data_IF_749507019671
#
_entry.id   IF_749507019671
#
_cell.length_a   1.000
_cell.length_b   1.000
_cell.length_c   1.000
_cell.angle_alpha   90.00
_cell.angle_beta   90.00
_cell.angle_gamma   90.00
#
_symmetry.space_group_name_H-M   'P 1'
#
loop_
_entity.id
_entity.type
_entity.pdbx_description
1 polymer ?
#
# COMPACT_ATOMS: atom_id res chain seq x y z
N UNK A 1 4.90 20.97 -39.45
CA UNK A 1 5.59 19.92 -39.85
C UNK A 1 7.11 19.84 -38.78
N UNK A 2 7.11 20.98 -38.28
CA UNK A 2 8.41 21.01 -37.11
C UNK A 2 7.65 20.50 -35.70
N UNK A 3 6.12 20.67 -35.46
CA UNK A 3 5.49 20.52 -34.23
C UNK A 3 5.16 18.72 -34.26
N UNK A 4 4.90 18.44 -35.50
CA UNK A 4 5.22 17.05 -35.30
C UNK A 4 6.41 16.14 -35.53
N UNK A 5 7.26 16.94 -35.89
CA UNK A 5 8.60 15.79 -35.68
C UNK A 5 8.86 16.02 -33.94
N UNK A 6 8.75 16.91 -33.68
CA UNK A 6 9.26 16.89 -32.11
C UNK A 6 8.18 15.89 -31.39
N UNK A 7 6.71 16.50 -31.77
CA UNK A 7 5.96 15.36 -30.76
C UNK A 7 6.02 13.43 -31.20
N UNK A 8 6.19 13.31 -32.10
CA UNK A 8 6.77 11.49 -32.60
C UNK A 8 8.59 11.41 -32.13
N UNK A 9 9.42 12.53 -31.64
CA UNK A 9 10.74 12.45 -31.38
C UNK A 9 10.21 11.87 -29.60
N UNK A 10 9.32 12.68 -28.85
CA UNK A 10 9.07 12.42 -27.06
C UNK A 10 8.23 11.50 -27.30
N UNK A 11 7.32 10.45 -28.24
CA UNK A 11 6.90 9.29 -28.01
C UNK A 11 7.75 8.32 -28.09
N UNK A 12 8.63 8.59 -28.81
CA UNK A 12 9.90 7.40 -29.40
C UNK A 12 11.12 7.77 -27.92
N UNK A 13 11.22 8.72 -27.76
CA UNK A 13 11.87 8.38 -25.84
C UNK A 13 10.84 8.11 -24.81
N UNK A 14 9.48 8.50 -24.67
CA UNK A 14 8.47 7.66 -24.01
C UNK A 14 8.81 6.08 -24.31
N UNK A 15 8.87 5.68 -25.58
CA UNK A 15 8.49 4.39 -25.49
C UNK A 15 10.43 3.37 -25.00
N UNK A 16 11.08 4.02 -25.76
CA UNK A 16 13.09 4.01 -25.35
C UNK A 16 12.65 3.78 -23.45
N UNK A 17 12.16 4.67 -22.97
CA UNK A 17 12.44 4.92 -21.32
C UNK A 17 11.05 4.04 -21.25
N UNK A 18 10.44 3.49 -21.30
CA UNK A 18 9.61 2.09 -20.73
C UNK A 18 9.99 1.28 -21.29
N UNK A 19 10.53 0.80 -22.45
CA UNK A 19 11.30 -0.60 -22.67
C UNK A 19 12.30 -0.84 -22.10
N UNK A 20 13.15 0.05 -22.05
CA UNK A 20 14.42 -0.03 -21.52
C UNK A 20 14.99 0.49 -20.09
N UNK A 21 13.77 1.39 -19.32
CA UNK A 21 14.07 1.86 -18.53
C UNK A 21 15.78 2.81 -17.92
N UNK A 22 16.71 2.18 -17.32
CA UNK A 22 18.01 3.17 -16.90
C UNK A 22 18.56 2.78 -18.11
N UNK A 23 18.75 1.61 -18.67
CA UNK A 23 19.63 1.40 -19.69
C UNK A 23 18.90 2.25 -21.40
N UNK A 24 18.28 2.71 -21.55
CA UNK A 24 17.17 3.78 -22.56
C UNK A 24 18.48 4.54 -22.98
N UNK A 25 18.03 5.52 -24.02
CA UNK A 25 19.23 6.58 -24.86
C UNK A 25 18.32 7.52 -23.72
N UNK A 26 17.21 7.70 -23.58
CA UNK A 26 16.40 8.54 -22.69
C UNK A 26 16.75 8.96 -21.21
N UNK A 27 17.04 7.89 -21.08
CA UNK A 27 17.13 8.09 -19.08
C UNK A 27 18.77 8.48 -19.18
N UNK A 28 19.56 8.22 -19.80
CA UNK A 28 21.35 8.47 -20.14
C UNK A 28 21.38 9.87 -20.37
N UNK A 29 20.70 10.50 -21.21
CA UNK A 29 20.44 12.30 -21.44
C UNK A 29 19.79 12.96 -20.28
N UNK A 30 20.35 13.80 -19.46
CA UNK A 30 19.69 14.67 -18.45
C UNK A 30 18.75 15.63 -18.95
N UNK A 31 19.04 16.11 -20.63
CA UNK A 31 18.64 17.58 -21.34
C UNK A 31 16.96 16.24 -21.77
N UNK A 32 17.32 15.39 -22.14
CA UNK A 32 16.14 14.34 -22.36
C UNK A 32 14.60 14.37 -21.23
N UNK A 33 15.60 13.14 -20.30
CA UNK A 33 14.95 13.75 -18.91
C UNK A 33 14.17 14.97 -18.37
N UNK A 34 14.91 16.28 -18.61
CA UNK A 34 14.50 17.23 -17.92
C UNK A 34 13.61 17.72 -19.16
N UNK A 35 13.52 17.46 -20.57
CA UNK A 35 12.19 17.66 -21.70
C UNK A 35 11.18 16.54 -20.95
N UNK A 36 10.82 15.50 -21.04
CA UNK A 36 9.96 14.57 -20.75
C UNK A 36 9.54 14.78 -19.59
N UNK A 37 9.83 15.71 -18.70
CA UNK A 37 9.58 16.19 -17.33
C UNK A 37 8.14 17.40 -17.02
N UNK A 38 8.44 17.91 -18.62
CA UNK A 38 7.37 19.13 -18.86
C UNK A 38 6.69 18.07 -20.00
N UNK A 39 6.65 16.98 -20.52
CA UNK A 39 5.92 16.42 -21.06
C UNK A 39 4.41 15.72 -20.48
N UNK A 40 3.04 16.21 -20.54
CA UNK A 40 2.65 14.87 -20.21
C UNK A 40 1.82 13.99 -20.60
N UNK A 41 1.93 13.38 -21.36
CA UNK A 41 2.21 12.23 -22.60
C UNK A 41 3.08 11.05 -21.43
N UNK A 42 4.24 11.71 -21.07
CA UNK A 42 5.17 10.65 -20.07
C UNK A 42 4.72 10.91 -18.93
N UNK A 43 4.80 12.01 -18.28
CA UNK A 43 4.36 11.98 -17.00
C UNK A 43 2.73 10.73 -16.58
N UNK A 44 1.80 10.86 -17.60
CA UNK A 44 0.76 10.00 -17.60
C UNK A 44 1.05 8.60 -18.28
N UNK A 45 2.07 8.27 -18.87
CA UNK A 45 3.05 6.81 -18.83
C UNK A 45 3.09 6.39 -17.84
N UNK A 46 2.53 5.16 -17.05
CA UNK A 46 2.77 4.44 -15.75
C UNK A 46 4.18 3.72 -16.11
N UNK A 47 4.97 3.37 -16.48
CA UNK A 47 5.97 2.94 -16.43
C UNK A 47 7.18 3.95 -17.04
N UNK A 48 6.79 4.79 -18.17
CA UNK A 48 7.83 5.85 -17.92
C UNK A 48 7.74 7.25 -16.29
N UNK A 49 7.17 7.28 -16.41
CA UNK A 49 6.93 7.84 -15.03
C UNK A 49 7.57 7.16 -14.04
N UNK A 50 7.60 6.34 -13.69
CA UNK A 50 8.96 5.78 -12.63
C UNK A 50 10.18 6.30 -12.80
N UNK A 51 10.58 5.64 -14.05
CA UNK A 51 11.89 6.43 -14.47
C UNK A 51 12.33 8.30 -14.27
N UNK A 52 10.56 8.67 -14.94
CA UNK A 52 10.87 10.22 -14.24
C UNK A 52 11.01 10.61 -12.79
N UNK A 53 10.06 10.11 -12.09
CA UNK A 53 10.46 10.31 -10.54
C UNK A 53 11.79 9.71 -10.48
N UNK A 54 12.02 8.93 -10.45
CA UNK A 54 13.75 8.17 -9.98
C UNK A 54 14.60 9.42 -10.67
N UNK A 55 14.36 10.27 -11.76
CA UNK A 55 15.65 10.89 -12.45
C UNK A 55 15.38 12.35 -11.41
N UNK A 56 13.98 12.65 -11.45
CA UNK A 56 13.94 13.87 -10.60
C UNK A 56 14.17 13.74 -9.23
N UNK A 57 14.28 13.06 -8.61
CA UNK A 57 14.68 12.37 -7.11
C UNK A 57 16.28 12.47 -7.20
N UNK A 58 16.85 12.12 -8.18
CA UNK A 58 18.28 12.21 -7.96
C UNK A 58 18.63 13.20 -8.23
N UNK A 59 18.20 14.43 -9.37
CA UNK A 59 18.81 15.33 -9.49
C UNK A 59 17.76 16.32 -8.80
N UNK A 60 17.82 16.29 -6.94
CA UNK A 60 17.11 17.22 -6.21
C UNK A 60 15.73 17.91 -7.04
N UNK A 61 14.90 17.36 -7.96
CA UNK A 61 13.95 17.83 -8.30
C UNK A 61 12.44 17.85 -7.34
N UNK A 62 11.84 18.52 -7.49
CA UNK A 62 10.45 18.69 -6.39
C UNK A 62 9.28 17.88 -7.63
N UNK A 63 8.96 16.70 -6.78
CA UNK A 63 7.94 15.97 -7.48
C UNK A 63 6.45 16.30 -7.67
N UNK A 64 6.50 17.26 -6.44
CA UNK A 64 4.89 17.52 -6.42
C UNK A 64 4.95 18.86 -7.78
N UNK A 65 5.74 19.23 -8.29
CA UNK A 65 5.64 20.43 -9.38
C UNK A 65 5.53 19.40 -11.00
N UNK A 66 5.77 18.22 -10.95
CA UNK A 66 5.94 17.24 -12.17
C UNK A 66 4.44 16.45 -11.85
N UNK A 67 4.06 15.71 -10.91
CA UNK A 67 2.90 14.86 -10.77
C UNK A 67 2.02 15.34 -10.06
N UNK A 68 0.73 15.02 -10.44
CA UNK A 68 -0.58 15.14 -10.33
C UNK A 68 -1.38 14.07 -9.21
N UNK A 69 -2.34 14.54 -8.66
CA UNK A 69 -3.52 13.41 -7.94
C UNK A 69 -3.98 12.70 -9.39
N UNK A 70 -3.93 11.06 -8.86
CA UNK A 70 -4.51 10.82 -10.23
C UNK A 70 -3.25 10.01 -11.29
N UNK A 71 -1.92 10.66 -11.18
CA UNK A 71 -1.29 10.05 -12.10
C UNK A 71 -0.68 8.75 -11.62
N UNK A 72 -0.31 7.71 -12.07
CA UNK A 72 -0.41 6.63 -12.66
C UNK A 72 1.32 6.34 -12.43
N UNK A 73 2.15 5.56 -11.46
CA UNK A 73 3.60 4.84 -11.30
C UNK A 73 2.95 3.60 -11.01
N UNK A 74 4.40 2.85 -12.12
CA UNK A 74 4.36 1.16 -12.43
C UNK A 74 5.23 1.29 -11.60
N UNK A 75 5.58 0.41 -9.96
CA UNK A 75 6.61 0.38 -9.33
C UNK A 75 7.49 -1.02 -9.28
N UNK A 76 8.53 -1.89 -10.19
CA UNK A 76 8.62 -3.16 -10.37
C UNK A 76 8.96 -3.94 -8.87
N UNK A 77 8.66 -4.90 -8.72
CA UNK A 77 8.57 -5.61 -7.29
C UNK A 77 8.86 -7.34 -7.47
N UNK A 78 9.41 -7.98 -7.06
CA UNK A 78 10.21 -9.24 -7.59
C UNK A 78 9.40 -10.28 -6.98
N UNK A 79 8.98 -9.88 -5.86
CA UNK A 79 7.39 -10.80 -5.46
C UNK A 79 6.04 -10.79 -6.31
N UNK A 80 5.64 -9.63 -6.06
CA UNK A 80 4.64 -9.55 -7.21
C UNK A 80 4.26 -9.04 -8.29
N UNK A 81 5.93 -8.74 -8.68
CA UNK A 81 5.53 -8.08 -10.66
C UNK A 81 5.89 -6.79 -10.49
N UNK A 82 5.21 -6.04 -11.41
CA UNK A 82 4.73 -4.39 -11.60
C UNK A 82 3.57 -4.01 -11.00
N UNK A 83 3.60 -3.03 -10.29
CA UNK A 83 2.78 -3.09 -8.83
C UNK A 83 2.34 -1.30 -9.14
N UNK A 84 0.63 -1.03 -9.83
CA UNK A 84 0.23 0.29 -10.37
C UNK A 84 0.22 0.66 -9.06
N UNK A 85 1.19 2.21 -9.16
CA UNK A 85 0.40 3.06 -7.68
C UNK A 85 0.18 4.33 -8.91
N UNK A 86 -0.85 4.39 -7.44
CA UNK A 86 -1.86 6.54 -8.21
C UNK A 86 -1.11 7.12 -6.95
N UNK A 87 -1.28 8.14 -7.72
CA UNK A 87 -0.65 9.12 -6.75
C UNK A 87 -2.31 10.11 -6.19
N UNK A 88 -2.09 9.81 -4.75
CA UNK A 88 -3.45 10.31 -3.69
C UNK A 88 -3.35 11.53 -2.84
N UNK A 89 -1.94 11.60 -2.93
CA UNK A 89 -1.68 13.17 -2.70
C UNK A 89 -0.33 14.17 -3.03
N UNK A 90 -0.06 15.39 -2.83
CA UNK A 90 0.72 16.00 -3.20
C UNK A 90 1.04 17.30 -2.20
N UNK A 91 2.56 17.11 -1.33
CA UNK A 91 2.84 17.90 -0.30
C UNK A 91 2.07 17.81 1.22
N UNK A 92 1.27 16.60 0.99
CA UNK A 92 0.80 16.09 2.04
C UNK A 92 1.61 15.79 3.44
N UNK A 93 1.97 14.90 2.81
CA UNK A 93 3.18 13.68 3.96
C UNK A 93 4.25 14.23 3.88
N UNK A 94 4.73 15.81 3.25
CA UNK A 94 5.88 16.27 3.67
C UNK A 94 6.27 17.63 1.94
N UNK A 95 6.84 18.56 2.47
CA UNK A 95 6.74 19.29 1.15
C UNK A 95 7.69 18.91 0.12
N UNK A 96 7.04 18.91 -1.07
CA UNK A 96 7.71 18.57 -2.18
C UNK A 96 7.70 16.80 -2.66
N UNK A 97 6.56 16.32 -1.38
CA UNK A 97 6.28 14.99 -2.20
C UNK A 97 4.70 14.57 -2.61
N UNK A 98 5.13 13.25 -3.08
CA UNK A 98 3.82 12.60 -3.82
C UNK A 98 3.67 10.99 -2.80
N UNK A 99 1.82 11.39 -2.15
CA UNK A 99 1.51 10.16 -1.53
C UNK A 99 1.21 8.98 -2.50
N UNK A 100 1.91 7.52 -2.58
CA UNK A 100 1.08 7.02 -3.82
C UNK A 100 0.49 5.79 -3.08
N UNK A 101 -0.51 5.41 -3.48
CA UNK A 101 -1.18 4.07 -3.40
C UNK A 101 -1.00 3.06 -4.17
N UNK A 102 -1.13 1.80 -3.61
CA UNK A 102 -1.18 0.95 -4.57
C UNK A 102 -2.57 0.79 -4.92
N UNK A 103 -2.56 0.84 -6.55
CA UNK A 103 -3.97 0.55 -7.65
C UNK A 103 -4.90 -0.41 -7.10
N UNK A 104 -4.65 -1.68 -7.01
CA UNK A 104 -4.65 -2.79 -6.67
C UNK A 104 -3.92 -3.15 -5.24
N UNK A 105 -4.58 -4.30 -4.69
CA UNK A 105 -4.75 -5.30 -3.24
C UNK A 105 -3.32 -5.94 -4.18
N UNK A 106 -2.29 -6.03 -3.35
CA UNK A 106 -1.06 -6.25 -3.88
C UNK A 106 -1.31 -8.19 -3.75
N UNK A 107 -1.66 -8.38 -1.85
CA UNK A 107 -1.17 -9.15 -1.75
C UNK A 107 -2.33 -9.91 -0.28
N UNK A 108 -2.59 -11.12 0.27
CA UNK A 108 -3.55 -11.13 0.91
C UNK A 108 -2.61 -11.40 2.32
N UNK A 109 -2.93 -10.76 3.40
CA UNK A 109 -2.63 -10.99 4.59
C UNK A 109 -3.66 -10.55 6.48
N UNK A 110 -3.28 -11.19 7.17
CA UNK A 110 -3.94 -11.15 8.34
C UNK A 110 -3.33 -9.41 8.76
N UNK A 111 -4.37 -8.80 9.33
CA UNK A 111 -3.41 -7.69 10.22
C UNK A 111 -2.75 -8.21 11.41
N UNK A 112 -3.08 -9.15 11.98
CA UNK A 112 -2.29 -9.81 12.94
C UNK A 112 -2.53 -10.91 13.56
N UNK A 113 -1.81 -11.73 13.62
CA UNK A 113 -2.10 -13.02 14.21
C UNK A 113 -3.13 -13.23 15.57
N UNK A 114 -3.09 -14.11 16.09
CA UNK A 114 -3.73 -14.75 17.17
C UNK A 114 -2.68 -14.54 18.23
N UNK A 115 -3.05 -13.95 19.63
CA UNK A 115 -2.11 -14.05 20.58
C UNK A 115 -2.46 -15.26 21.88
N UNK A 116 -2.06 -16.14 21.54
CA UNK A 116 -2.84 -17.07 22.73
C UNK A 116 -2.78 -17.08 23.64
N UNK A 117 -1.48 -16.39 24.35
CA UNK A 117 -1.31 -16.22 25.84
C UNK A 117 -1.63 -14.78 26.30
N UNK A 118 -2.27 -13.79 25.58
CA UNK A 118 -3.04 -12.29 26.03
C UNK A 118 -4.38 -12.49 26.85
N UNK A 119 -3.80 -11.81 27.89
CA UNK A 119 -5.03 -11.68 29.14
C UNK A 119 -6.49 -11.53 28.43
N UNK A 120 -6.70 -10.23 27.41
CA UNK A 120 -7.57 -9.97 26.48
C UNK A 120 -8.21 -11.21 25.96
N UNK A 121 -8.98 -11.95 26.12
CA UNK A 121 -10.00 -13.02 25.56
C UNK A 121 -10.38 -12.87 24.03
N UNK A 122 -10.32 -11.43 23.63
CA UNK A 122 -10.71 -11.55 22.13
C UNK A 122 -9.63 -11.01 21.81
N UNK A 123 -8.17 -10.86 22.34
CA UNK A 123 -7.05 -10.60 21.24
C UNK A 123 -6.32 -12.20 21.32
N UNK A 124 -6.89 -12.98 22.22
CA UNK A 124 -6.10 -14.48 22.22
C UNK A 124 -7.14 -14.80 21.51
N UNK A 125 -8.01 -14.62 20.89
CA UNK A 125 -8.75 -15.34 19.81
C UNK A 125 -8.83 -15.03 18.29
N UNK A 126 -8.66 -13.51 18.39
CA UNK A 126 -9.14 -13.20 16.79
C UNK A 126 -7.92 -12.16 16.44
N UNK A 127 -6.65 -12.19 17.44
CA UNK A 127 -5.65 -11.06 17.17
C UNK A 127 -6.00 -9.82 17.48
N UNK A 128 -5.04 -9.01 17.54
CA UNK A 128 -4.73 -7.42 17.73
C UNK A 128 -5.02 -6.61 16.72
N UNK A 129 -6.09 -5.19 17.23
CA UNK A 129 -6.52 -4.37 16.00
C UNK A 129 -5.32 -3.04 16.37
N UNK A 130 -3.86 -2.69 16.89
CA UNK A 130 -3.08 -1.90 17.49
C UNK A 130 -1.95 -1.93 16.63
N UNK A 131 -2.44 -1.03 15.65
CA UNK A 131 -1.71 -0.85 14.32
C UNK A 131 0.31 -1.04 14.49
N UNK A 132 0.70 -0.20 15.29
CA UNK A 132 1.70 -0.15 16.38
C UNK A 132 2.57 -1.83 16.42
N UNK A 133 1.35 -2.56 16.43
CA UNK A 133 2.07 -3.92 16.70
C UNK A 133 1.69 -5.01 16.46
N UNK A 134 1.05 -4.28 14.82
CA UNK A 134 0.36 -5.72 14.36
C UNK A 134 1.84 -6.55 13.67
N UNK A 135 1.48 -7.42 13.08
CA UNK A 135 2.39 -8.50 12.12
C UNK A 135 2.83 -7.39 10.85
N UNK A 136 1.72 -7.19 10.27
CA UNK A 136 1.07 -6.42 9.40
C UNK A 136 2.21 -4.77 8.99
N UNK A 137 2.50 -4.17 9.84
CA UNK A 137 2.91 -3.17 10.08
C UNK A 137 4.71 -3.81 9.94
N UNK A 138 4.86 -4.31 10.71
CA UNK A 138 6.13 -4.91 11.00
C UNK A 138 7.00 -6.00 9.45
N UNK A 139 5.79 -6.01 8.56
CA UNK A 139 5.99 -7.08 7.75
C UNK A 139 6.84 -6.18 6.04
N UNK A 140 5.70 -5.18 6.13
CA UNK A 140 5.22 -3.79 5.47
C UNK A 140 6.69 -3.19 5.21
N UNK A 141 7.37 -3.19 6.63
CA UNK A 141 8.46 -1.96 6.57
C UNK A 141 9.67 -2.69 6.67
N UNK A 142 10.04 -4.03 6.42
CA UNK A 142 10.70 -5.21 6.57
C UNK A 142 11.64 -5.11 5.31
N UNK A 143 13.05 -5.08 5.21
CA UNK A 143 13.73 -5.34 4.10
C UNK A 143 14.17 -6.51 4.07
N UNK A 144 14.13 -7.73 4.86
CA UNK A 144 14.78 -8.83 5.51
C UNK A 144 14.28 -9.86 4.84
N UNK A 145 15.17 -11.01 4.35
CA UNK A 145 14.69 -12.21 3.59
C UNK A 145 13.79 -13.02 4.48
N UNK A 146 12.94 -13.57 3.40
CA UNK A 146 12.52 -14.76 4.10
C UNK A 146 12.65 -15.43 5.59
N UNK A 147 11.95 -15.48 6.56
CA UNK A 147 11.89 -15.90 7.66
C UNK A 147 12.39 -14.92 9.02
N UNK A 148 13.12 -13.86 8.72
CA UNK A 148 13.77 -13.15 9.42
C UNK A 148 13.16 -11.65 9.14
N UNK A 149 12.20 -11.21 9.31
CA UNK A 149 11.46 -10.09 9.60
C UNK A 149 10.68 -9.93 10.90
N UNK A 150 10.12 -11.05 11.36
CA UNK A 150 9.49 -10.74 12.24
C UNK A 150 10.07 -11.08 13.70
N UNK A 151 9.76 -9.87 14.54
CA UNK A 151 10.50 -10.32 15.98
C UNK A 151 8.80 -10.13 16.97
N UNK A 152 9.34 -10.29 17.84
CA UNK A 152 7.35 -10.24 19.01
C UNK A 152 7.92 -9.30 19.45
N UNK A 153 6.79 -8.28 19.73
CA UNK A 153 6.42 -6.53 19.89
C UNK A 153 6.02 -6.44 21.93
N UNK A 154 5.68 -7.91 22.02
CA UNK A 154 5.01 -7.76 23.20
C UNK A 154 5.52 -9.07 23.93
N UNK A 155 5.23 -9.62 25.26
CA UNK A 155 5.22 -10.79 25.65
C UNK A 155 4.14 -11.92 25.12
N UNK A 156 2.84 -11.72 24.49
CA UNK A 156 1.93 -12.34 24.11
C UNK A 156 1.93 -12.48 22.66
N UNK A 157 3.13 -11.40 21.70
CA UNK A 157 2.99 -11.44 20.40
C UNK A 157 3.23 -12.85 20.08
N UNK A 158 2.41 -13.07 18.53
CA UNK A 158 2.21 -14.33 17.97
C UNK A 158 3.20 -13.81 16.40
N UNK A 159 3.84 -14.72 15.75
CA UNK A 159 4.13 -14.67 14.11
C UNK A 159 2.88 -15.39 13.61
N UNK A 160 2.43 -14.51 12.13
CA UNK A 160 1.25 -15.08 10.85
C UNK A 160 1.51 -16.30 10.63
N UNK A 161 1.70 -17.64 11.23
CA UNK A 161 2.12 -18.53 10.74
C UNK A 161 0.49 -19.54 10.93
N UNK A 162 0.78 -20.48 10.43
CA UNK A 162 -0.54 -21.47 10.06
C UNK A 162 -1.29 -21.90 11.82
N UNK A 163 -0.40 -22.09 13.02
CA UNK A 163 -0.88 -22.26 13.64
C UNK A 163 -1.87 -21.00 14.60
N UNK A 164 -1.38 -19.51 14.32
CA UNK A 164 -1.70 -18.42 14.94
C UNK A 164 -2.63 -17.56 14.25
N UNK A 165 -2.98 -17.81 12.65
CA UNK A 165 -3.90 -17.48 11.51
C UNK A 165 -5.15 -17.89 11.88
N UNK A 166 -6.30 -17.57 10.70
CA UNK A 166 -7.58 -18.00 10.35
C UNK A 166 -7.47 -19.22 9.52
N UNK A 167 -8.26 -20.24 9.77
CA UNK A 167 -7.18 -21.68 9.29
C UNK A 167 -7.95 -22.12 7.48
N UNK A 168 -8.84 -20.86 7.52
CA UNK A 168 -9.55 -20.94 5.79
C UNK A 168 -8.95 -20.44 4.90
N UNK A 169 -7.95 -19.66 5.50
CA UNK A 169 -7.25 -19.30 4.06
C UNK A 169 -5.43 -19.47 4.39
N UNK A 170 -4.77 -19.94 3.26
CA UNK A 170 -3.43 -19.67 3.40
C UNK A 170 -2.72 -18.23 3.24
N UNK A 171 -2.70 -17.88 4.31
CA UNK A 171 -2.38 -16.45 4.57
C UNK A 171 -1.31 -16.31 5.70
N UNK A 172 -0.46 -17.53 6.03
CA UNK A 172 1.09 -17.28 6.89
C UNK A 172 1.66 -16.68 5.78
N UNK A 173 2.38 -15.66 6.65
CA UNK A 173 3.59 -14.65 5.78
C UNK A 173 4.91 -14.60 7.24
N UNK A 174 4.87 -15.47 7.97
CA UNK A 174 6.45 -15.26 8.31
C UNK A 174 7.52 -15.87 7.60
N UNK A 175 7.19 -16.60 6.64
CA UNK A 175 8.29 -17.24 5.64
C UNK A 175 8.19 -16.80 4.33
N UNK A 176 7.43 -15.50 4.10
CA UNK A 176 7.76 -14.72 3.09
C UNK A 176 9.39 -13.59 3.59
N UNK A 177 9.40 -13.00 2.37
CA UNK A 177 10.69 -12.06 2.58
C UNK A 177 9.59 -11.17 3.31
N UNK A 178 10.17 -9.69 3.97
CA UNK A 178 9.46 -8.73 3.96
C UNK A 178 9.08 -7.40 2.61
N UNK A 179 8.14 -7.03 3.00
CA UNK A 179 7.58 -6.53 1.84
C UNK A 179 9.02 -5.26 1.13
N UNK A 180 9.93 -4.42 1.84
CA UNK A 180 10.58 -3.99 1.18
C UNK A 180 11.53 -4.77 0.24
N UNK A 181 11.63 -5.77 0.68
CA UNK A 181 13.15 -6.83 0.43
C UNK A 181 12.94 -6.93 -1.19
N UNK A 182 11.56 -7.25 -2.00
CA UNK A 182 11.03 -7.21 -3.37
C UNK A 182 11.32 -5.58 -4.11
N UNK A 183 11.95 -4.43 -3.57
CA UNK A 183 12.06 -3.35 -4.62
C UNK A 183 13.59 -3.28 -4.53
N UNK A 184 13.84 -2.77 -5.76
CA UNK A 184 15.19 -2.40 -6.07
C UNK A 184 16.15 -0.97 -4.88
N UNK A 185 16.98 -0.99 -4.78
CA UNK A 185 17.68 -0.15 -3.88
C UNK A 185 17.34 1.24 -4.37
N UNK A 186 17.24 1.45 -5.17
CA UNK A 186 17.01 3.37 -5.68
C UNK A 186 15.77 3.52 -5.48
N UNK A 187 14.89 2.84 -5.62
CA UNK A 187 13.30 3.34 -4.97
C UNK A 187 13.19 3.19 -3.52
N UNK A 188 14.26 1.92 -3.04
CA UNK A 188 14.20 2.47 -1.38
C UNK A 188 14.92 3.49 -1.05
N UNK A 189 16.00 4.23 -1.84
CA UNK A 189 16.44 5.61 -1.18
C UNK A 189 15.30 6.56 -1.44
N UNK A 190 14.30 6.00 -2.08
CA UNK A 190 13.52 7.16 -2.66
C UNK A 190 12.10 7.41 -1.10
N UNK A 191 12.22 6.31 -0.88
CA UNK A 191 11.40 6.21 0.35
C UNK A 191 11.42 7.55 1.20
N UNK A 192 10.28 8.40 1.88
CA UNK A 192 10.06 8.84 3.04
C UNK A 192 9.72 8.12 4.12
N UNK A 193 10.33 7.91 5.51
CA UNK A 193 10.00 7.92 6.49
C UNK A 193 8.77 9.25 7.17
N UNK A 194 8.04 8.42 7.43
CA UNK A 194 6.50 9.83 7.46
C UNK A 194 6.10 8.86 8.92
N UNK A 195 5.46 9.79 10.04
CA UNK A 195 4.59 9.56 10.73
C UNK A 195 3.26 9.25 10.93
N UNK A 196 2.69 8.30 10.73
CA UNK A 196 1.60 8.51 11.00
C UNK A 196 0.59 8.15 11.93
N UNK A 197 -0.18 8.77 12.44
CA UNK A 197 -1.47 8.29 13.21
C UNK A 197 -2.22 7.37 13.31
N UNK A 198 -2.57 6.64 14.24
CA UNK A 198 -3.47 5.62 14.33
C UNK A 198 -4.41 5.73 15.98
N UNK A 199 -5.67 5.54 15.87
CA UNK A 199 -6.82 5.74 16.91
C UNK A 199 -6.29 4.38 18.02
N UNK A 200 -6.65 4.13 18.93
CA UNK A 200 -6.46 3.21 19.94
C UNK A 200 -8.10 2.60 20.73
N UNK A 201 -7.76 1.54 20.84
CA UNK A 201 -8.54 0.92 21.63
C UNK A 201 -9.06 1.04 23.27
N UNK A 202 -10.18 1.75 23.47
CA UNK A 202 -10.80 2.30 24.20
C UNK A 202 -10.57 1.95 25.83
N UNK A 203 -10.44 0.51 25.81
CA UNK A 203 -9.98 -0.16 26.85
C UNK A 203 -9.21 -0.44 27.30
N UNK A 204 -8.64 -1.71 26.46
CA UNK A 204 -7.26 -1.93 26.17
C UNK A 204 -6.09 -1.50 26.32
N UNK A 205 -5.88 -0.68 25.62
CA UNK A 205 -5.04 0.43 24.95
C UNK A 205 -5.15 1.91 25.56
N UNK A 206 -6.64 2.35 26.54
CA UNK A 206 -6.17 3.40 27.15
C UNK A 206 -7.15 4.43 26.23
N UNK A 207 -7.67 4.50 24.82
CA UNK A 207 -7.79 5.00 23.96
C UNK A 207 -7.11 5.92 23.38
N UNK A 208 -7.46 6.87 22.91
CA UNK A 208 -6.53 8.14 22.24
C UNK A 208 -6.36 8.14 21.05
N UNK A 209 -4.71 8.05 21.16
CA UNK A 209 -3.99 7.71 19.52
C UNK A 209 -2.75 7.51 19.53
N UNK A 210 -2.11 7.01 18.93
CA UNK A 210 -0.75 6.58 18.63
C UNK A 210 0.60 7.22 17.33
N UNK A 211 1.24 7.77 17.10
CA UNK A 211 2.05 7.89 16.44
C UNK A 211 2.91 7.40 15.57
N UNK A 212 2.97 6.95 14.78
CA UNK A 212 4.04 5.63 14.14
C UNK A 212 4.77 6.00 13.04
N UNK A 213 5.97 5.88 13.34
CA UNK A 213 7.05 6.26 11.91
C UNK A 213 7.18 4.96 11.29
N UNK A 214 6.79 5.19 9.38
CA UNK A 214 7.24 3.82 8.54
C UNK A 214 7.60 4.49 7.24
N UNK A 215 8.13 3.61 6.42
CA UNK A 215 7.82 4.10 5.14
C UNK A 215 6.80 3.65 4.34
N UNK A 216 6.35 2.22 4.63
CA UNK A 216 4.88 2.18 4.01
C UNK A 216 3.65 1.69 4.93
N UNK A 217 2.80 2.41 4.70
CA UNK A 217 1.75 2.31 5.70
C UNK A 217 0.40 2.43 4.69
N UNK A 218 -0.54 1.30 5.80
CA UNK A 218 -2.25 1.59 5.39
C UNK A 218 -2.74 2.66 5.53
N UNK A 219 -3.29 3.15 4.52
CA UNK A 219 -4.65 4.50 4.56
C UNK A 219 -5.15 4.08 6.16
N UNK A 220 -6.00 5.03 7.25
CA UNK A 220 -6.62 5.32 7.70
C UNK A 220 -7.77 6.03 7.23
N UNK A 221 -9.54 5.47 7.73
CA UNK A 221 -10.57 5.77 7.63
C UNK A 221 -10.73 7.09 7.45
N UNK A 222 -9.82 8.42 8.12
CA UNK A 222 -10.08 9.37 8.10
C UNK A 222 -9.21 9.98 6.97
N UNK A 223 -8.35 8.99 6.32
CA UNK A 223 -7.68 9.61 5.30
C UNK A 223 -8.39 9.12 3.81
N UNK A 224 -9.08 8.20 4.01
CA UNK A 224 -10.14 7.91 3.04
C UNK A 224 -11.75 8.39 3.03
N UNK A 225 -11.73 9.49 3.81
CA UNK A 225 -12.47 9.67 4.06
C UNK A 225 -14.14 9.45 4.97
N UNK A 226 -13.70 8.20 5.40
CA UNK A 226 -15.07 7.77 5.85
C UNK A 226 -15.33 7.96 7.25
N UNK A 227 -14.73 8.86 8.07
CA UNK A 227 -14.71 9.48 9.46
C UNK A 227 -13.92 9.55 10.40
N UNK A 228 -13.87 9.61 11.55
CA UNK A 228 -12.85 10.01 12.45
C UNK A 228 -13.02 8.63 13.57
N UNK A 229 -12.50 7.56 13.98
CA UNK A 229 -12.57 6.81 14.75
C UNK A 229 -12.19 7.65 16.13
N UNK A 230 -13.11 6.98 17.14
CA UNK A 230 -13.69 7.66 18.16
C UNK A 230 -13.51 9.53 18.32
N UNK A 231 -13.30 10.22 17.35
CA UNK A 231 -12.93 10.99 17.69
C UNK A 231 -11.67 11.62 17.34
N UNK A 232 -10.94 10.61 16.84
CA UNK A 232 -9.53 11.10 16.47
C UNK A 232 -9.14 10.83 15.04
N UNK A 233 -8.70 12.14 14.24
CA UNK A 233 -8.49 12.13 13.13
C UNK A 233 -6.97 11.49 12.95
N UNK A 234 -7.18 10.67 12.61
CA UNK A 234 -5.95 9.88 12.02
C UNK A 234 -5.06 11.00 10.68
N UNK A 235 -5.41 11.37 9.97
CA UNK A 235 -4.84 12.33 9.39
C UNK A 235 -5.66 12.85 8.54
N UNK A 236 -4.86 13.64 7.35
CA UNK A 236 -6.15 14.61 6.52
C UNK A 236 -6.70 13.52 5.27
N UNK A 237 -8.01 13.75 5.01
CA UNK A 237 -8.23 13.62 3.34
C UNK A 237 -7.68 13.81 2.33
N UNK A 238 -6.98 12.23 1.95
CA UNK A 238 -6.73 12.48 0.45
C UNK A 238 -7.38 13.03 -0.51
N UNK A 239 -7.18 13.79 -1.65
CA UNK A 239 -7.70 14.44 -2.19
C UNK A 239 -8.47 13.44 -3.21
N UNK A 240 -7.59 12.08 -3.71
CA UNK A 240 -8.18 11.14 -4.82
C UNK A 240 -9.29 10.31 -4.24
N UNK A 241 -9.96 10.52 -3.05
CA UNK A 241 -10.64 9.72 -2.50
C UNK A 241 -12.49 11.40 -2.18
N UNK A 242 -13.01 11.15 -3.41
CA UNK A 242 -14.20 12.14 -3.51
C UNK A 242 -15.27 10.91 -3.28
N UNK A 243 -15.66 9.70 -3.69
CA UNK A 243 -16.37 8.69 -3.19
C UNK A 243 -16.44 7.51 -3.08
N UNK A 244 -17.21 6.93 -2.63
CA UNK A 244 -17.30 5.39 -2.81
C UNK A 244 -15.95 4.66 -3.75
N UNK A 245 -16.26 5.07 -5.37
CA UNK A 245 -16.16 4.72 -6.23
C UNK A 245 -14.19 4.69 -6.43
N UNK A 246 -13.98 5.57 -5.91
CA UNK A 246 -12.08 5.93 -5.46
C UNK A 246 -11.84 5.25 -4.75
N UNK A 247 -12.86 4.72 -3.51
CA UNK A 247 -12.37 3.84 -2.62
C UNK A 247 -12.12 2.59 -3.05
N UNK A 248 -13.18 2.07 -3.60
CA UNK A 248 -12.73 0.36 -4.65
C UNK A 248 -11.79 0.11 -4.75
N UNK A 249 -11.29 -1.20 -4.66
CA UNK A 249 -9.78 -1.60 -4.75
C UNK A 249 -10.24 -3.08 -5.83
N UNK A 250 -9.24 -3.56 -6.22
CA UNK A 250 -9.53 -4.79 -7.10
C UNK A 250 -8.08 -5.75 -6.48
N UNK A 251 -8.37 -6.90 -6.76
CA UNK A 251 -6.86 -7.77 -6.83
C UNK A 251 -6.05 -7.70 -8.25
N UNK A 252 -4.64 -7.53 -7.37
CA UNK A 252 -3.71 -7.74 -8.48
C UNK A 252 -3.48 -8.74 -9.41
N UNK A 253 -3.16 -9.00 -10.26
CA UNK A 253 -2.34 -10.57 -11.10
C UNK A 253 -1.87 -11.36 -10.10
N UNK A 254 -1.12 -11.27 -9.46
CA UNK A 254 -0.51 -11.68 -8.04
C UNK A 254 -1.34 -12.81 -7.30
N UNK A 255 -2.32 -11.51 -6.73
CA UNK A 255 -3.21 -11.92 -5.62
C UNK A 255 -4.64 -12.94 -6.68
N UNK A 256 -4.74 -12.60 -7.82
CA UNK A 256 -5.66 -13.62 -8.47
C UNK A 256 -5.23 -14.78 -8.89
N UNK A 257 -4.16 -14.69 -9.14
CA UNK A 257 -2.99 -16.49 -9.31
C UNK A 257 -3.10 -17.15 -7.98
N UNK A 258 -2.45 -16.60 -6.85
CA UNK A 258 -2.96 -16.86 -5.45
C UNK A 258 -4.15 -17.19 -5.07
N UNK A 259 -4.87 -16.65 -5.02
CA UNK A 259 -6.44 -16.92 -4.19
C UNK A 259 -6.58 -18.25 -5.65
N UNK A 260 -6.65 -18.52 -6.88
CA UNK A 260 -7.20 -19.07 -7.52
C UNK A 260 -6.36 -20.60 -7.27
N UNK A 261 -5.19 -20.84 -6.93
CA UNK A 261 -4.22 -21.78 -6.73
C UNK A 261 -4.98 -22.74 -4.95
N UNK A 262 -5.66 -21.89 -4.00
CA UNK A 262 -6.10 -22.57 -2.82
C UNK A 262 -6.86 -22.80 -2.50
N UNK A 263 -8.12 -22.96 -3.84
CA UNK A 263 -9.60 -22.97 -4.60
C UNK A 263 -10.12 -22.48 -3.61
N UNK A 264 -10.19 -20.79 -2.89
CA UNK A 264 -11.04 -20.12 -2.70
C UNK A 264 -12.42 -19.67 -3.76
N UNK A 265 -13.17 -19.92 -3.34
CA UNK A 265 -14.59 -20.21 -3.71
C UNK A 265 -14.83 -18.70 -3.28
N UNK A 266 -14.60 -17.85 -3.47
CA UNK A 266 -15.07 -16.35 -3.87
C UNK A 266 -16.72 -15.71 -3.60
N UNK A 267 -17.21 -16.95 -3.96
CA UNK A 267 -18.91 -16.26 -4.19
C UNK A 267 -19.17 -14.90 -3.59
N UNK A 268 -18.54 -14.48 -3.35
CA UNK A 268 -18.63 -12.65 -2.82
C UNK A 268 -17.48 -11.76 -3.33
N UNK A 269 -16.95 -12.31 -3.88
CA UNK A 269 -15.38 -11.57 -4.71
C UNK A 269 -15.55 -12.20 -5.83
N UNK A 270 -15.42 -13.01 -6.56
CA UNK A 270 -16.21 -13.00 -7.84
C UNK A 270 -17.33 -13.73 -8.13
N UNK A 271 -18.42 -13.00 -8.98
CA UNK A 271 -19.67 -13.65 -9.45
C UNK A 271 -19.27 -13.95 -11.06
N UNK A 272 -20.22 -13.88 -11.71
CA UNK A 272 -20.54 -14.87 -13.32
C UNK A 272 -20.08 -13.46 -13.95
N UNK A 273 -19.93 -12.04 -13.61
CA UNK A 273 -19.52 -11.05 -14.17
C UNK A 273 -18.57 -10.49 -13.88
N UNK A 274 -17.47 -11.26 -12.99
CA UNK A 274 -16.46 -11.06 -12.64
C UNK A 274 -15.69 -10.62 -10.89
N UNK A 275 -14.50 -10.14 -11.15
CA UNK A 275 -14.20 -9.69 -9.30
C UNK A 275 -15.24 -8.11 -9.09
N UNK A 276 -15.82 -8.48 -8.28
CA UNK A 276 -16.85 -6.97 -7.42
C UNK A 276 -16.00 -6.30 -6.76
N UNK A 277 -15.03 -6.32 -6.84
CA UNK A 277 -14.15 -5.80 -5.86
C UNK A 277 -13.51 -6.18 -4.67
N UNK A 278 -12.58 -5.87 -4.08
CA UNK A 278 -12.14 -6.67 -2.71
C UNK A 278 -11.60 -5.65 -1.61
N UNK A 279 -12.04 -6.60 -0.54
CA UNK A 279 -11.76 -5.49 0.67
C UNK A 279 -10.91 -5.59 1.29
N UNK A 280 -10.01 -4.53 1.49
CA UNK A 280 -8.57 -3.78 1.98
C UNK A 280 -9.06 -3.40 3.47
N UNK A 281 -7.74 -3.54 3.74
CA UNK A 281 -7.59 -3.48 5.56
C UNK A 281 -6.87 -1.38 5.16
N UNK A 282 -7.25 -0.96 6.75
CA UNK A 282 -6.86 0.47 6.85
C UNK A 282 -6.37 -0.39 8.40
N UNK A 283 -5.66 1.33 8.57
CA UNK A 283 -4.44 1.20 9.81
C UNK A 283 -5.73 1.05 11.08
N UNK A 284 -6.73 1.62 11.05
CA UNK A 284 -7.67 2.13 11.67
C UNK A 284 -8.53 0.92 12.32
N UNK A 285 -8.05 0.81 14.16
CA UNK A 285 -9.04 -0.41 14.90
C UNK A 285 -10.36 0.42 14.59
N UNK A 286 -11.22 -0.80 14.98
CA UNK A 286 -12.09 -0.72 15.52
C UNK A 286 -12.29 0.09 17.19
N UNK A 287 -11.90 0.81 17.96
CA UNK A 287 -11.99 1.57 19.02
C UNK A 287 -12.70 1.23 20.58
N UNK A 288 -14.08 0.42 20.17
CA UNK A 288 -14.62 -0.41 20.62
C UNK A 288 -14.20 -1.41 20.94
N UNK A 289 -13.94 -2.53 20.24
CA UNK A 289 -13.84 -3.81 20.23
C UNK A 289 -11.92 -4.27 20.15
N UNK A 290 -10.92 -4.75 20.73
CA UNK A 290 -9.67 -4.93 21.17
C UNK A 290 -8.95 -5.47 19.68
N UNK A 291 -9.84 -6.38 18.60
CA UNK A 291 -9.57 -7.61 17.83
C UNK A 291 -10.33 -6.96 16.82
N UNK A 292 -11.64 -5.84 16.57
CA UNK A 292 -11.55 -5.77 15.17
C UNK A 292 -10.98 -4.41 14.22
N UNK A 293 -10.55 -4.47 13.21
CA UNK A 293 -9.90 -3.53 12.13
C UNK A 293 -10.83 -3.10 11.75
N UNK A 294 -10.50 -1.68 10.79
CA UNK A 294 -11.63 -1.11 10.19
C UNK A 294 -11.00 -1.46 8.56
N UNK A 295 -11.69 -1.46 7.81
CA UNK A 295 -11.66 -1.79 6.26
C UNK A 295 -12.36 -0.91 5.55
N UNK A 296 -11.92 -0.78 4.06
CA UNK A 296 -12.96 -0.76 3.47
C UNK A 296 -13.60 -2.04 2.27
N UNK A 297 -14.87 -2.11 2.29
CA UNK A 297 -15.87 -3.36 1.25
C UNK A 297 -15.96 -3.08 -0.14
N UNK A 298 -16.14 -3.69 -0.73
CA UNK A 298 -16.49 -3.83 -2.04
C UNK A 298 -17.31 -3.00 -2.77
N UNK A 299 -18.06 -2.27 -1.75
CA UNK A 299 -19.00 -1.14 -1.86
C UNK A 299 -17.87 -0.01 -1.88
N UNK A 300 -16.96 0.58 -1.49
CA UNK A 300 -16.37 1.68 -1.01
C UNK A 300 -16.28 2.66 0.41
N UNK A 301 -17.33 1.39 1.05
CA UNK A 301 -17.82 1.78 2.47
C UNK A 301 -17.02 1.54 3.39
N UNK A 302 -16.98 1.96 4.59
CA UNK A 302 -16.49 1.41 6.08
C UNK A 302 -17.21 0.17 6.86
N UNK A 303 -16.00 -1.31 6.93
CA UNK A 303 -16.84 -1.81 7.69
C UNK A 303 -15.63 -2.51 8.14
N UNK A 304 -15.28 -3.69 8.83
CA UNK A 304 -14.50 -4.12 9.76
C UNK A 304 -14.64 -5.56 9.95
N UNK A 305 -13.55 -6.45 10.22
CA UNK A 305 -13.28 -7.52 10.56
C UNK A 305 -12.07 -8.22 11.38
N UNK A 306 -12.48 -9.46 12.46
CA UNK A 306 -11.03 -9.75 13.21
C UNK A 306 -10.23 -9.55 12.32
N UNK A 307 -8.76 -9.01 13.41
CA UNK A 307 -7.31 -9.14 12.98
C UNK A 307 -6.53 -9.97 12.27
N UNK A 308 -6.80 -11.45 12.83
CA UNK A 308 -6.72 -12.50 12.19
C UNK A 308 -7.20 -13.10 11.10
N UNK A 309 -7.89 -12.35 10.05
CA UNK A 309 -8.39 -12.85 9.61
C UNK A 309 -7.73 -12.34 8.09
N UNK A 310 -7.17 -14.19 7.22
CA UNK A 310 -6.70 -13.86 6.49
C UNK A 310 -7.14 -13.13 5.01
N UNK A 311 -8.43 -12.77 5.14
CA UNK A 311 -9.39 -12.85 3.75
C UNK A 311 -9.03 -11.45 3.36
N UNK A 312 -8.46 -10.21 4.08
CA UNK A 312 -8.40 -9.02 3.37
C UNK A 312 -7.24 -8.60 2.47
N UNK A 313 -7.34 -7.96 1.57
CA UNK A 313 -6.24 -7.45 0.50
C UNK A 313 -5.45 -6.08 1.25
N UNK A 314 -4.30 -6.20 1.22
CA UNK A 314 -3.13 -5.47 1.81
C UNK A 314 -2.67 -4.19 0.42
N UNK A 315 -3.09 -3.29 0.74
CA UNK A 315 -3.49 -1.87 0.07
C UNK A 315 -2.31 -1.13 0.29
N UNK A 316 -0.95 -1.25 0.41
CA UNK A 316 -0.28 -0.29 0.45
C UNK A 316 0.14 0.96 0.16
N UNK A 317 0.40 1.73 0.71
CA UNK A 317 0.59 3.38 0.54
C UNK A 317 2.38 3.96 1.38
N UNK A 318 2.57 4.53 0.03
CA UNK A 318 4.33 5.14 0.42
C UNK A 318 4.63 6.39 0.16
N UNK A 319 5.11 7.37 0.40
CA UNK A 319 5.73 8.38 0.42
C UNK A 319 6.78 8.73 -0.65
N UNK A 320 7.16 9.25 -1.75
CA UNK A 320 8.29 9.12 -2.45
C UNK A 320 8.89 11.05 -2.75
#
# INVERSE_FOLDING_TARGET
>A
MAKTFLADRQRQWIADLAAHGEQSVAYKDSTIMNELLTVSEALKHPVAAYFLAKFARKNNKTLSQYFNVGDEIVVPHAEYGDIPHIVIGKDMDGAGTITLLAKECVCQKCFDARETTNEDANRKTYGNNRWSQSNLMQYLNSGNTAGHWYSAQHDADAAPDTANIWSGCDTHYTDEPGYLDGFDIDFLYMLKTVTKRTALNTVTDGGGYEDVECKVFLLSETEVGLGNENNVAEGTLYPYFTNNATRKAYPSDYLKAKANAIGYTTDHIKNNNGWNGWWWWLRTPNSANSYYVRLVSTGGTLSHIPAYSGRLGVRPAIVI
#
